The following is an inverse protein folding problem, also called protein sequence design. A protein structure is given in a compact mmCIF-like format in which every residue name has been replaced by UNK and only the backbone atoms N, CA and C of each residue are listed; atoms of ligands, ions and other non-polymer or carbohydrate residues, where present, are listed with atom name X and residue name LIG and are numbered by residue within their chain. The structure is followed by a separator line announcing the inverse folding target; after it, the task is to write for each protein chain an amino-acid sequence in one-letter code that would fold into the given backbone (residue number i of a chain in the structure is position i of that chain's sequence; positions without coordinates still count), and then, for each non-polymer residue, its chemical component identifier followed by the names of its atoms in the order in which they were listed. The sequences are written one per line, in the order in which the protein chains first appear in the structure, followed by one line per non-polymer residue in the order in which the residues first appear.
data_IF_498733939505
#
_entry.id   IF_498733939505
#
_cell.length_a   1.000
_cell.length_b   1.000
_cell.length_c   1.000
_cell.angle_alpha   90.00
_cell.angle_beta   90.00
_cell.angle_gamma   90.00
#
_symmetry.space_group_name_H-M   'P 1'
#
loop_
_entity.id
_entity.type
_entity.pdbx_description
1 polymer ?
#
# COMPACT_ATOMS: atom_id res chain seq x y z
N UNK A 1 1.89 -2.64 -24.01
CA UNK A 1 1.21 -1.90 -22.86
C UNK A 1 0.18 -0.81 -23.25
N UNK A 2 0.76 -0.33 -24.20
CA UNK A 2 -0.41 0.64 -24.98
C UNK A 2 -1.60 0.28 -25.51
N UNK A 3 -1.60 -1.26 -26.50
CA UNK A 3 -2.52 -2.19 -26.52
C UNK A 3 -3.53 -1.95 -26.03
N UNK A 4 -3.01 -2.97 -24.43
CA UNK A 4 -3.42 -3.40 -23.06
C UNK A 4 -4.07 -2.38 -22.08
N UNK A 5 -3.82 -1.12 -21.98
CA UNK A 5 -4.30 -0.09 -22.05
C UNK A 5 -5.29 0.57 -22.34
N UNK A 6 -5.17 0.23 -23.68
CA UNK A 6 -6.62 0.73 -24.51
C UNK A 6 -7.80 -0.50 -25.08
N UNK A 7 -7.65 -1.77 -24.73
CA UNK A 7 -8.42 -2.58 -24.62
C UNK A 7 -9.13 -2.59 -23.09
N UNK A 8 -8.34 -2.03 -22.05
CA UNK A 8 -8.69 -2.36 -20.53
C UNK A 8 -9.62 -0.65 -20.42
N UNK A 9 -9.42 0.40 -21.03
CA UNK A 9 -10.40 1.66 -20.98
C UNK A 9 -11.50 1.72 -21.90
N UNK A 10 -11.59 0.48 -23.08
CA UNK A 10 -12.40 0.26 -23.84
C UNK A 10 -13.50 -0.70 -23.28
N UNK A 11 -12.97 -1.07 -22.19
CA UNK A 11 -13.55 -2.56 -22.08
C UNK A 11 -14.69 -2.27 -20.53
N UNK A 12 -14.05 -1.00 -20.21
CA UNK A 12 -14.59 -0.93 -18.64
C UNK A 12 -15.26 0.31 -18.83
N UNK A 13 -15.08 1.09 -20.52
CA UNK A 13 -16.01 1.90 -20.41
C UNK A 13 -17.52 1.63 -21.46
N UNK A 14 -17.49 0.21 -21.59
CA UNK A 14 -18.24 -0.64 -22.01
C UNK A 14 -19.59 -0.67 -20.89
N UNK A 15 -20.91 -1.19 -21.78
CA UNK A 15 -22.21 -1.72 -20.65
C UNK A 15 -21.61 -2.69 -20.30
N UNK A 16 -22.24 -3.02 -18.99
CA UNK A 16 -21.90 -4.25 -18.25
C UNK A 16 -22.50 -5.52 -19.39
N UNK A 17 -21.48 -6.61 -19.46
CA UNK A 17 -22.16 -7.83 -20.43
C UNK A 17 -21.85 -7.41 -21.69
N UNK A 18 -21.54 -6.42 -22.24
CA UNK A 18 -21.23 -6.15 -23.73
C UNK A 18 -19.72 -6.77 -23.99
N UNK A 19 -19.20 -7.80 -24.92
CA UNK A 19 -18.30 -8.05 -25.52
C UNK A 19 -17.29 -9.00 -24.36
N UNK A 20 -17.99 -9.66 -23.27
CA UNK A 20 -17.89 -10.58 -22.08
C UNK A 20 -16.76 -11.23 -22.16
N UNK A 21 -16.73 -11.91 -23.11
CA UNK A 21 -15.59 -12.88 -23.07
C UNK A 21 -14.25 -12.05 -23.57
N UNK A 22 -14.11 -11.62 -24.32
CA UNK A 22 -13.20 -10.52 -24.91
C UNK A 22 -12.45 -9.90 -23.86
N UNK A 23 -13.57 -9.36 -23.24
CA UNK A 23 -13.10 -8.03 -21.81
C UNK A 23 -12.50 -9.06 -20.63
N UNK A 24 -12.88 -10.36 -20.47
CA UNK A 24 -12.57 -11.63 -19.71
C UNK A 24 -11.14 -11.59 -20.06
N UNK A 25 -10.36 -12.21 -21.52
CA UNK A 25 -9.56 -12.66 -21.39
C UNK A 25 -8.47 -11.20 -21.48
N UNK A 26 -8.66 -10.12 -22.08
CA UNK A 26 -8.09 -9.01 -21.92
C UNK A 26 -7.69 -8.64 -20.31
N UNK A 27 -8.98 -9.02 -19.39
CA UNK A 27 -8.13 -8.89 -18.34
C UNK A 27 -7.51 -9.64 -17.79
N UNK A 28 -7.43 -11.49 -17.91
CA UNK A 28 -6.60 -12.44 -17.60
C UNK A 28 -5.43 -12.13 -18.38
N UNK A 29 -5.22 -11.76 -19.05
CA UNK A 29 -3.57 -11.17 -19.70
C UNK A 29 -2.93 -9.43 -18.02
N UNK A 30 -4.30 -8.75 -18.17
CA UNK A 30 -3.88 -7.51 -17.17
C UNK A 30 -3.25 -7.89 -16.25
N UNK A 31 -4.45 -8.96 -15.96
CA UNK A 31 -3.73 -9.67 -14.14
C UNK A 31 -2.66 -10.20 -14.02
N UNK A 32 -2.27 -10.69 -14.96
CA UNK A 32 -1.02 -11.26 -15.64
C UNK A 32 -0.08 -10.51 -15.18
N UNK A 33 -0.16 -9.47 -16.24
CA UNK A 33 0.93 -8.11 -16.13
C UNK A 33 1.28 -7.47 -14.44
N UNK A 34 0.05 -7.51 -14.11
CA UNK A 34 0.17 -7.21 -12.90
C UNK A 34 0.76 -7.72 -11.67
N UNK A 35 0.44 -9.08 -11.52
CA UNK A 35 1.07 -10.40 -11.01
C UNK A 35 2.95 -10.32 -11.19
N UNK A 36 3.22 -10.27 -12.31
CA UNK A 36 4.65 -9.90 -12.28
C UNK A 36 5.50 -8.79 -12.53
N UNK A 37 4.55 -7.66 -11.91
CA UNK A 37 5.08 -6.45 -12.13
C UNK A 37 5.50 -5.63 -13.16
N UNK A 38 5.09 -5.94 -14.42
CA UNK A 38 4.90 -5.81 -15.53
C UNK A 38 4.05 -4.17 -15.87
N UNK A 39 3.75 -4.07 -14.73
CA UNK A 39 2.47 -2.58 -14.92
C UNK A 39 1.94 -2.45 -13.37
N UNK A 40 2.05 -1.32 -13.26
CA UNK A 40 1.81 -0.66 -11.56
C UNK A 40 0.65 0.49 -11.43
N UNK A 41 -0.08 0.93 -10.30
CA UNK A 41 -0.88 1.71 -10.01
C UNK A 41 -0.70 2.70 -10.06
N UNK A 42 0.83 3.25 -9.72
CA UNK A 42 1.37 4.13 -9.76
C UNK A 42 3.07 3.46 -9.97
N UNK A 43 3.72 4.93 -10.71
CA UNK A 43 5.36 4.55 -11.50
C UNK A 43 6.32 6.05 -11.08
N UNK A 44 7.30 5.69 -10.51
CA UNK A 44 8.25 6.97 -10.24
C UNK A 44 8.43 7.11 -11.66
N UNK A 45 8.65 8.48 -12.11
CA UNK A 45 9.07 8.75 -13.15
C UNK A 45 9.85 10.54 -12.88
N UNK A 46 10.95 10.08 -13.26
CA UNK A 46 12.06 10.93 -12.14
C UNK A 46 12.28 10.73 -10.71
N UNK A 47 11.61 12.85 -10.04
CA UNK A 47 11.31 12.28 -8.56
C UNK A 47 9.80 12.97 -8.53
N UNK A 48 8.72 12.72 -8.98
CA UNK A 48 7.38 12.33 -9.56
C UNK A 48 6.53 11.03 -9.69
N UNK A 49 5.76 10.67 -8.69
CA UNK A 49 4.68 9.52 -8.68
C UNK A 49 4.04 10.32 -9.86
N UNK A 50 3.78 8.92 -10.64
CA UNK A 50 2.66 9.09 -11.63
C UNK A 50 1.44 8.32 -11.50
N UNK A 51 0.14 8.68 -11.12
CA UNK A 51 -0.75 7.33 -11.28
C UNK A 51 -1.38 6.88 -12.55
N UNK A 52 -1.52 5.32 -12.85
CA UNK A 52 -1.77 4.92 -13.69
C UNK A 52 -3.06 4.75 -13.36
N UNK A 53 -4.16 5.29 -13.78
CA UNK A 53 -5.63 5.13 -13.89
C UNK A 53 -6.03 4.27 -14.16
N UNK A 54 -6.09 4.03 -15.45
CA UNK A 54 -6.51 2.91 -16.55
C UNK A 54 -5.85 0.94 -15.85
N UNK A 55 -5.27 1.24 -14.81
CA UNK A 55 -4.54 -0.17 -13.99
C UNK A 55 -6.02 0.04 -13.67
N UNK A 56 -6.46 0.82 -12.09
CA UNK A 56 -7.90 0.68 -11.07
C UNK A 56 -8.27 0.25 -11.93
N UNK A 57 -8.79 1.05 -13.27
CA UNK A 57 -10.29 0.51 -14.02
C UNK A 57 -9.79 -0.61 -14.59
N UNK A 58 -8.83 -1.69 -14.88
CA UNK A 58 -8.45 -2.85 -14.88
C UNK A 58 -9.14 -3.82 -13.74
N UNK A 59 -8.88 -3.22 -12.86
CA UNK A 59 -8.82 -3.66 -11.64
C UNK A 59 -10.46 -3.61 -11.33
N UNK A 60 -11.04 -2.59 -11.40
CA UNK A 60 -12.69 -2.78 -11.41
C UNK A 60 -13.39 -3.40 -11.86
N UNK A 61 -12.84 -3.44 -13.33
CA UNK A 61 -13.27 -4.22 -14.69
C UNK A 61 -12.95 -6.02 -14.02
N UNK A 62 -12.24 -6.09 -13.62
CA UNK A 62 -12.12 -7.38 -13.31
C UNK A 62 -13.39 -8.07 -12.06
N UNK A 63 -13.66 -7.47 -11.06
CA UNK A 63 -14.27 -7.00 -10.31
C UNK A 63 -16.13 -7.42 -10.81
N UNK A 64 -15.98 -6.35 -11.61
CA UNK A 64 -17.06 -6.44 -12.73
C UNK A 64 -17.55 -7.28 -13.30
N UNK A 65 -15.91 -8.17 -13.88
CA UNK A 65 -16.19 -9.53 -14.75
C UNK A 65 -16.42 -10.52 -14.10
N UNK A 66 -15.97 -11.11 -12.67
CA UNK A 66 -15.96 -11.78 -11.82
C UNK A 66 -17.60 -12.29 -11.39
N UNK A 67 -17.27 -13.77 -11.33
CA UNK A 67 -18.62 -14.73 -10.67
C UNK A 67 -18.28 -15.12 -8.94
N UNK A 68 -18.71 -15.08 -8.01
CA UNK A 68 -18.37 -15.81 -7.08
C UNK A 68 -18.02 -17.14 -7.20
N UNK A 69 -17.18 -17.85 -6.71
CA UNK A 69 -16.93 -18.96 -6.78
C UNK A 69 -15.85 -19.80 -5.53
N UNK A 70 -16.64 -20.97 -5.24
CA UNK A 70 -15.55 -21.50 -4.43
C UNK A 70 -14.44 -21.99 -4.53
N UNK A 71 -12.93 -21.59 -3.71
CA UNK A 71 -11.24 -21.63 -3.52
C UNK A 71 -10.93 -22.23 -2.73
N UNK A 72 -9.91 -23.54 -3.43
CA UNK A 72 -9.33 -24.22 -2.65
C UNK A 72 -8.46 -23.58 -1.64
N UNK A 73 -8.62 -23.88 -0.42
CA UNK A 73 -7.46 -22.85 0.32
C UNK A 73 -7.04 -23.88 1.51
N UNK A 74 -7.14 -25.16 1.16
CA UNK A 74 -6.37 -26.69 1.91
C UNK A 74 -7.89 -27.01 3.04
N UNK A 75 -7.69 -26.53 4.30
CA UNK A 75 -8.43 -26.85 5.88
C UNK A 75 -9.44 -25.43 5.45
N UNK A 76 -9.12 -24.63 4.60
CA UNK A 76 -9.96 -23.33 4.78
C UNK A 76 -10.95 -23.26 3.73
N UNK A 77 -12.22 -23.02 3.97
CA UNK A 77 -12.94 -22.49 3.01
C UNK A 77 -13.10 -21.45 2.42
N UNK A 78 -12.88 -21.03 1.31
CA UNK A 78 -13.65 -19.23 0.54
C UNK A 78 -13.88 -19.16 -0.23
N UNK A 79 -14.93 -18.04 -0.39
CA UNK A 79 -15.85 -18.04 -1.85
C UNK A 79 -15.51 -16.34 -2.39
N UNK A 80 -14.75 -16.40 -3.08
CA UNK A 80 -14.36 -14.67 -4.06
C UNK A 80 -14.84 -14.96 -5.39
N UNK A 81 -14.49 -13.54 -5.96
CA UNK A 81 -14.31 -13.48 -7.18
C UNK A 81 -13.71 -14.48 -8.34
N UNK A 82 -13.91 -15.34 -9.01
CA UNK A 82 -13.08 -16.01 -9.84
C UNK A 82 -11.88 -15.21 -10.81
N UNK A 83 -11.99 -13.87 -11.13
CA UNK A 83 -11.33 -13.31 -11.77
C UNK A 83 -9.85 -12.83 -10.73
N UNK A 84 -10.03 -12.74 -9.28
CA UNK A 84 -8.85 -12.91 -8.46
C UNK A 84 -8.38 -13.86 -7.31
N UNK A 85 -8.25 -14.78 -7.73
CA UNK A 85 -7.96 -16.20 -6.93
C UNK A 85 -6.16 -16.34 -6.12
N UNK A 86 -5.96 -16.90 -5.61
CA UNK A 86 -5.13 -16.75 -4.44
C UNK A 86 -3.78 -16.59 -5.04
N UNK A 87 -2.64 -16.07 -4.69
CA UNK A 87 -1.70 -16.05 -5.72
C UNK A 87 -1.04 -17.32 -5.12
N UNK A 88 -0.40 -18.59 -5.52
CA UNK A 88 0.43 -19.31 -4.94
C UNK A 88 1.87 -19.01 -5.51
N UNK A 89 2.78 -19.33 -4.48
CA UNK A 89 4.00 -19.46 -4.39
C UNK A 89 4.99 -20.68 -4.59
N UNK A 90 5.92 -20.23 -5.22
CA UNK A 90 6.92 -21.87 -5.58
C UNK A 90 8.23 -21.46 -4.99
N UNK A 91 9.75 -21.93 -4.40
CA UNK A 91 10.98 -21.82 -4.51
C UNK A 91 11.62 -21.10 -5.26
N UNK A 92 11.45 -21.16 -6.22
CA UNK A 92 11.75 -20.91 -7.66
C UNK A 92 11.33 -19.21 -7.45
N UNK A 93 10.38 -18.69 -6.89
CA UNK A 93 9.68 -17.09 -6.66
C UNK A 93 10.78 -16.52 -5.62
N UNK A 94 11.83 -17.10 -5.28
CA UNK A 94 12.27 -16.83 -4.05
C UNK A 94 12.06 -15.62 -2.86
N UNK A 95 10.03 -16.03 -2.54
CA UNK A 95 9.37 -15.57 -1.57
C UNK A 95 8.87 -15.85 -0.18
N UNK A 96 9.77 -15.72 0.52
CA UNK A 96 9.18 -16.67 1.59
C UNK A 96 8.04 -16.34 2.59
N UNK A 97 6.90 -16.97 2.19
CA UNK A 97 5.65 -17.04 3.00
C UNK A 97 5.59 -17.76 4.03
N UNK A 98 5.87 -17.63 5.40
CA UNK A 98 5.84 -18.19 6.25
C UNK A 98 4.55 -19.14 6.73
N UNK A 99 4.06 -20.10 7.33
CA UNK A 99 3.11 -20.86 7.30
C UNK A 99 1.98 -20.23 8.22
N UNK A 100 0.74 -19.77 8.35
CA UNK A 100 0.05 -19.44 9.44
C UNK A 100 -1.13 -18.23 8.53
N UNK A 101 -1.77 -18.32 7.52
CA UNK A 101 -2.66 -18.29 7.43
C UNK A 101 -2.63 -16.81 6.57
N UNK A 102 -1.39 -16.42 6.00
CA UNK A 102 -0.82 -15.35 4.83
C UNK A 102 -2.12 -15.90 3.67
N UNK A 103 -2.74 -14.36 2.94
CA UNK A 103 -2.80 -14.24 2.13
C UNK A 103 -2.31 -13.60 0.92
N UNK A 104 -2.26 -13.62 -0.39
CA UNK A 104 -2.27 -12.51 -1.71
C UNK A 104 -2.67 -12.80 -2.34
N UNK A 105 -3.80 -12.31 -2.91
CA UNK A 105 -4.56 -12.06 -4.25
C UNK A 105 -3.13 -11.84 -5.73
N UNK A 106 -3.94 -12.39 -6.58
CA UNK A 106 -3.54 -12.66 -7.81
C UNK A 106 -3.82 -11.25 -8.40
N UNK A 107 -2.90 -10.28 -9.15
CA UNK A 107 -2.91 -9.07 -9.75
C UNK A 107 -2.43 -8.18 -8.51
N UNK A 108 -1.48 -8.73 -7.50
CA UNK A 108 -0.57 -7.99 -6.64
C UNK A 108 0.78 -8.70 -7.02
N UNK A 109 2.33 -7.72 -7.10
CA UNK A 109 3.13 -8.11 -6.96
C UNK A 109 4.14 -8.38 -5.99
N UNK A 110 5.09 -8.96 -5.40
CA UNK A 110 5.40 -9.58 -5.13
C UNK A 110 7.30 -10.30 -5.20
N UNK A 111 7.77 -9.13 -5.35
CA UNK A 111 9.29 -9.27 -5.59
C UNK A 111 10.50 -10.30 -4.87
N UNK A 112 11.35 -10.89 -5.91
CA UNK A 112 11.93 -12.07 -4.71
C UNK A 112 12.57 -11.19 -3.50
N UNK A 113 13.07 -11.78 -2.92
CA UNK A 113 13.60 -11.95 -1.37
C UNK A 113 12.91 -11.27 -0.19
N UNK A 114 11.31 -10.92 -0.53
CA UNK A 114 10.20 -10.25 0.34
C UNK A 114 9.72 -11.82 0.99
N UNK A 115 9.80 -11.12 2.52
CA UNK A 115 9.53 -12.16 3.40
C UNK A 115 7.93 -11.48 3.94
N UNK A 116 6.96 -12.40 4.15
CA UNK A 116 6.14 -12.53 4.60
C UNK A 116 5.30 -12.97 6.14
N UNK A 117 5.46 -12.53 6.96
CA UNK A 117 5.14 -13.51 8.11
C UNK A 117 3.47 -13.06 8.59
N UNK A 118 3.08 -14.69 9.59
CA UNK A 118 1.66 -14.45 9.19
C UNK A 118 0.74 -13.73 10.25
N UNK A 119 -0.80 -13.65 10.08
CA UNK A 119 -1.07 -13.83 8.97
C UNK A 119 -1.21 -12.63 8.48
N UNK A 120 -1.04 -12.40 7.38
CA UNK A 120 -0.53 -11.01 6.26
C UNK A 120 -1.89 -10.77 5.45
N UNK A 121 -1.77 -9.88 4.74
CA UNK A 121 -2.66 -9.61 3.44
C UNK A 121 -2.19 -8.56 2.59
N UNK A 122 -2.16 -9.06 1.61
CA UNK A 122 -1.79 -8.61 -0.04
C UNK A 122 -2.92 -8.31 -0.86
N UNK A 123 -3.25 -6.88 -1.28
CA UNK A 123 -4.28 -7.24 -2.09
C UNK A 123 -4.71 -6.64 -3.30
N UNK A 124 -4.69 -6.70 -4.37
CA UNK A 124 -4.89 -6.57 -5.63
C UNK A 124 -4.14 -5.53 -6.28
N UNK A 125 -3.23 -5.26 -7.20
CA UNK A 125 -2.54 -3.94 -7.87
C UNK A 125 -1.93 -3.79 -6.90
N UNK A 126 -1.51 -4.23 -5.60
CA UNK A 126 -0.26 -3.77 -4.52
C UNK A 126 0.74 -4.06 -5.58
N UNK A 127 1.92 -3.60 -5.10
CA UNK A 127 3.24 -3.85 -5.59
C UNK A 127 4.46 -3.71 -4.30
N UNK A 128 5.12 -4.74 -4.25
CA UNK A 128 5.98 -4.80 -2.82
C UNK A 128 7.08 -5.56 -3.49
N UNK A 129 8.21 -4.53 -3.38
CA UNK A 129 9.66 -4.20 -3.81
C UNK A 129 10.43 -5.16 -2.84
N UNK A 130 11.43 -5.40 -3.49
CA UNK A 130 13.08 -6.36 -2.83
C UNK A 130 13.18 -6.23 -1.59
N UNK A 131 13.63 -7.05 -0.91
CA UNK A 131 13.77 -6.99 0.49
C UNK A 131 13.06 -6.68 1.21
N UNK A 132 11.42 -6.58 1.48
CA UNK A 132 10.44 -6.05 2.18
C UNK A 132 10.53 -7.05 2.99
N UNK A 133 10.04 -6.84 4.69
CA UNK A 133 9.45 -7.59 5.54
C UNK A 133 7.68 -6.72 5.48
N UNK A 134 7.10 -8.20 5.13
CA UNK A 134 5.79 -8.00 5.45
C UNK A 134 5.13 -8.59 6.84
N UNK A 135 5.40 -7.98 7.57
CA UNK A 135 4.96 -8.76 9.47
C UNK A 135 4.04 -9.24 9.55
N UNK A 136 3.46 -9.74 10.59
CA UNK A 136 1.97 -10.43 10.91
C UNK A 136 1.13 -9.23 10.98
N UNK A 137 0.00 -9.57 10.82
CA UNK A 137 -1.29 -8.86 11.13
C UNK A 137 -1.23 -7.65 10.19
N UNK A 138 -0.32 -7.32 9.56
CA UNK A 138 0.16 -6.14 8.30
C UNK A 138 -1.08 -6.61 6.89
N UNK A 139 -1.32 -5.46 6.80
CA UNK A 139 -1.91 -5.13 5.49
C UNK A 139 -1.33 -4.42 4.49
N UNK A 140 -1.41 -4.82 3.28
CA UNK A 140 -1.02 -4.40 2.28
C UNK A 140 -2.06 -3.89 0.92
N UNK A 141 -2.72 -2.70 0.96
CA UNK A 141 -4.07 -2.59 0.68
C UNK A 141 -4.00 -2.52 -0.89
N UNK A 142 -5.23 -2.39 -1.70
CA UNK A 142 -5.03 -2.34 -2.70
C UNK A 142 -4.52 -1.12 -3.79
N UNK A 143 -3.60 -1.36 -4.41
CA UNK A 143 -2.71 -0.58 -5.39
C UNK A 143 -1.78 0.04 -4.60
N UNK A 144 -1.53 -0.29 -3.63
CA UNK A 144 -0.79 0.57 -2.56
C UNK A 144 1.09 -0.04 -2.97
N UNK A 145 1.86 0.69 -2.92
CA UNK A 145 2.98 0.93 -3.72
C UNK A 145 4.15 0.48 -2.67
N UNK A 146 4.70 -0.12 -2.22
CA UNK A 146 5.58 -0.65 -1.41
C UNK A 146 7.25 -0.73 -2.17
N UNK A 147 8.29 0.54 -1.33
CA UNK A 147 9.48 0.22 -2.25
C UNK A 147 10.26 -0.76 -1.74
N UNK A 148 11.79 -0.64 -1.79
CA UNK A 148 12.67 -2.11 -1.81
C UNK A 148 13.10 -1.82 -0.22
N UNK A 149 13.10 -3.06 0.72
CA UNK A 149 13.73 -2.89 2.04
C UNK A 149 12.81 -2.11 2.99
N UNK A 150 11.69 -2.20 2.64
CA UNK A 150 10.43 -1.09 3.63
C UNK A 150 10.36 -2.47 4.79
N UNK A 151 10.88 -2.07 5.99
CA UNK A 151 9.63 -2.89 6.98
C UNK A 151 8.07 -2.55 7.65
N UNK A 152 7.53 -2.92 7.40
CA UNK A 152 5.82 -3.05 7.54
C UNK A 152 6.17 -4.00 8.80
N UNK A 153 6.27 -3.15 9.73
CA UNK A 153 5.94 -4.14 11.23
C UNK A 153 4.55 -4.16 11.68
N UNK A 154 4.70 -5.50 12.65
CA UNK A 154 3.47 -5.91 12.70
C UNK A 154 1.94 -4.86 12.96
N UNK A 155 1.29 -5.54 12.50
CA UNK A 155 -0.63 -4.78 12.27
C UNK A 155 -0.07 -3.40 11.65
N UNK A 156 0.87 -3.32 10.70
CA UNK A 156 1.05 -2.23 9.81
C UNK A 156 -0.37 -2.25 9.49
N UNK A 157 -1.13 -0.83 8.78
CA UNK A 157 -1.84 -0.97 8.16
C UNK A 157 -1.95 0.04 6.85
N UNK A 158 -1.38 -0.13 6.29
CA UNK A 158 -1.17 0.21 4.06
C UNK A 158 -2.18 0.05 3.73
N UNK A 159 -3.52 1.55 3.46
CA UNK A 159 -4.55 1.57 2.86
C UNK A 159 -4.87 1.16 1.58
N UNK A 160 -5.74 0.66 1.35
CA UNK A 160 -6.00 0.19 -0.09
C UNK A 160 -6.55 1.94 -0.74
N UNK A 161 -6.49 2.27 -1.97
CA UNK A 161 -7.34 3.57 -2.89
C UNK A 161 -7.43 2.89 -4.23
N UNK A 162 -8.50 2.02 -4.50
CA UNK A 162 -9.09 1.82 -5.54
C UNK A 162 -10.31 2.78 -6.42
N UNK A 163 -10.71 3.59 -5.56
CA UNK A 163 -11.76 4.16 -5.95
C UNK A 163 -11.54 5.94 -5.21
N UNK A 164 -11.64 6.88 -5.94
CA UNK A 164 -12.03 7.30 -7.21
C UNK A 164 -10.64 6.69 -7.91
N UNK A 165 -10.87 6.45 -9.63
CA UNK A 165 -9.38 6.14 -9.78
C UNK A 165 -8.18 6.66 -10.27
N UNK A 166 -8.46 8.01 -10.01
CA UNK A 166 -7.43 9.61 -10.41
C UNK A 166 -6.77 9.43 -8.59
N UNK A 167 -7.26 8.75 -7.71
CA UNK A 167 -6.89 9.10 -6.49
C UNK A 167 -5.49 8.61 -6.62
N UNK A 168 -3.93 9.19 -5.53
CA UNK A 168 -3.36 8.79 -5.68
C UNK A 168 -3.48 7.61 -4.62
N UNK A 169 -2.36 6.86 -5.06
CA UNK A 169 -2.49 5.18 -3.68
C UNK A 169 -1.42 5.57 -2.57
N UNK A 170 -1.54 5.12 -1.66
CA UNK A 170 -0.46 5.09 -0.83
C UNK A 170 0.96 4.41 -1.12
N UNK A 171 2.02 5.57 -1.25
CA UNK A 171 3.40 4.93 -1.60
C UNK A 171 4.13 4.79 -0.18
N UNK A 172 4.69 3.99 -0.20
CA UNK A 172 5.77 3.73 0.98
C UNK A 172 7.03 3.46 -0.15
N UNK A 173 8.48 4.82 0.10
CA UNK A 173 9.38 4.57 -1.02
C UNK A 173 10.74 3.44 -0.23
N UNK A 174 11.50 3.65 -0.61
CA UNK A 174 12.67 2.83 -0.27
C UNK A 174 13.00 2.97 1.42
N UNK A 175 13.69 1.83 2.23
CA UNK A 175 14.75 1.80 3.29
C UNK A 175 13.26 2.70 3.81
N UNK A 176 11.92 2.72 4.38
CA UNK A 176 11.49 3.39 5.46
C UNK A 176 10.75 2.26 6.29
N UNK A 177 10.78 2.54 7.66
CA UNK A 177 10.01 1.70 8.63
C UNK A 177 9.22 2.15 8.86
N UNK A 178 7.97 1.25 9.34
CA UNK A 178 6.80 1.97 9.57
C UNK A 178 6.38 0.40 10.67
N UNK A 179 6.76 1.30 11.88
CA UNK A 179 6.69 0.76 13.39
C UNK A 179 5.09 0.28 13.50
N UNK A 180 5.35 -0.79 14.48
CA UNK A 180 3.72 -1.66 14.66
C UNK A 180 2.41 -1.04 15.16
N UNK A 181 1.06 -1.25 14.72
CA UNK A 181 0.41 -0.43 14.42
C UNK A 181 0.35 0.48 14.01
N UNK A 182 1.02 0.85 12.86
CA UNK A 182 0.99 2.27 12.43
C UNK A 182 -0.35 2.10 11.01
N UNK A 183 -0.81 3.46 10.52
CA UNK A 183 -2.07 3.23 9.43
C UNK A 183 -1.55 4.46 8.79
N UNK A 184 -1.22 4.27 7.46
CA UNK A 184 -1.22 4.78 6.28
C UNK A 184 -2.12 4.51 5.05
N UNK A 185 -3.03 6.06 4.59
CA UNK A 185 -4.07 6.01 4.52
C UNK A 185 -4.55 7.36 3.30
N UNK A 186 -5.46 6.79 2.70
CA UNK A 186 -5.82 8.01 1.89
C UNK A 186 -4.79 8.43 0.76
N UNK A 187 -3.95 7.70 0.09
CA UNK A 187 -2.84 8.35 -0.90
C UNK A 187 -1.87 9.05 0.11
N UNK A 188 -1.69 9.06 1.07
CA UNK A 188 -0.42 9.32 1.72
C UNK A 188 0.92 9.04 1.31
N UNK A 189 1.70 9.29 0.88
CA UNK A 189 3.14 9.31 0.49
C UNK A 189 3.82 9.30 1.50
N UNK A 190 4.99 8.73 1.95
CA UNK A 190 6.07 8.35 2.84
C UNK A 190 7.41 8.15 1.66
N UNK A 191 7.85 9.26 2.01
CA UNK A 191 9.11 9.24 1.14
C UNK A 191 10.21 8.55 2.07
N UNK A 192 11.43 7.89 1.01
CA UNK A 192 12.59 7.30 1.51
C UNK A 192 13.61 7.29 2.79
N UNK A 193 13.18 6.21 3.52
CA UNK A 193 14.05 6.15 4.82
C UNK A 193 13.35 7.18 5.89
N UNK A 194 12.48 7.50 5.74
CA UNK A 194 11.56 7.90 6.62
C UNK A 194 11.39 7.16 7.94
N UNK A 195 10.91 7.20 9.22
CA UNK A 195 10.47 5.98 9.73
C UNK A 195 9.10 6.93 10.54
N UNK A 196 8.46 5.81 10.91
CA UNK A 196 7.10 5.88 11.53
C UNK A 196 7.11 5.00 12.51
N UNK A 197 6.79 5.56 13.78
CA UNK A 197 6.94 5.49 15.02
C UNK A 197 5.61 4.47 15.58
N UNK A 198 5.63 3.05 16.11
CA UNK A 198 4.42 3.03 16.31
C UNK A 198 3.31 3.40 16.70
N UNK A 199 2.01 3.04 16.50
CA UNK A 199 1.12 3.84 16.48
C UNK A 199 0.66 5.21 15.45
N UNK A 200 1.78 5.40 14.40
CA UNK A 200 1.64 6.83 14.15
C UNK A 200 0.40 6.73 12.67
N UNK A 201 -0.61 7.44 12.82
CA UNK A 201 -1.83 7.41 11.44
C UNK A 201 -1.50 8.42 11.08
N UNK A 202 -1.54 8.08 9.77
CA UNK A 202 -1.87 9.09 8.21
C UNK A 202 -2.72 9.20 7.78
N UNK A 203 -3.65 10.39 7.47
CA UNK A 203 -4.49 10.29 7.14
C UNK A 203 -4.48 11.23 5.76
N UNK A 204 -5.37 11.77 4.73
CA UNK A 204 -5.74 13.02 3.98
C UNK A 204 -5.76 13.92 4.88
N UNK A 205 -6.54 14.39 6.07
CA UNK A 205 -7.16 14.90 6.58
C UNK A 205 -6.03 15.74 7.95
N UNK A 206 -5.12 14.35 8.16
CA UNK A 206 -4.49 14.74 9.18
C UNK A 206 -2.81 15.57 8.85
N UNK A 207 -3.10 16.83 9.72
CA UNK A 207 -1.62 17.43 10.03
C UNK A 207 -0.97 16.84 10.25
N UNK A 208 0.61 17.19 9.48
CA UNK A 208 1.90 16.42 10.47
C UNK A 208 2.48 17.57 10.59
N UNK A 209 3.12 17.61 12.21
CA UNK A 209 3.46 19.47 12.45
C UNK A 209 5.32 18.59 12.37
N UNK A 210 6.61 19.16 11.99
CA UNK A 210 7.50 19.59 11.82
C UNK A 210 8.01 20.14 13.01
N UNK A 211 8.39 19.89 14.23
CA UNK A 211 9.35 20.54 15.07
C UNK A 211 10.32 20.99 15.08
N UNK A 212 11.27 20.25 13.92
CA UNK A 212 12.90 20.47 13.67
C UNK A 212 12.93 21.47 12.57
N UNK A 213 12.26 21.67 11.99
CA UNK A 213 11.67 22.75 10.17
C UNK A 213 10.79 24.26 10.73
N UNK A 214 10.15 23.82 11.58
CA UNK A 214 8.83 24.55 11.82
C UNK A 214 7.52 25.01 11.40
N UNK A 215 7.46 23.79 10.61
CA UNK A 215 6.19 23.32 9.47
C UNK A 215 5.35 22.55 9.47
N UNK A 216 4.56 22.74 8.67
CA UNK A 216 3.18 21.25 8.94
C UNK A 216 2.60 21.21 7.17
N UNK A 217 2.92 20.05 7.34
CA UNK A 217 2.47 19.26 5.86
C UNK A 217 0.94 18.80 6.13
N UNK A 218 0.50 19.16 4.77
CA UNK A 218 -1.22 18.76 4.65
C UNK A 218 -1.30 18.67 2.95
N UNK A 219 -2.19 17.47 3.03
CA UNK A 219 -2.65 17.15 1.62
C UNK A 219 -3.58 18.52 1.06
N UNK A 220 -3.54 18.61 -0.25
CA UNK A 220 -4.34 19.82 -0.92
C UNK A 220 -4.81 18.94 -1.85
N UNK A 221 -5.73 19.57 -2.86
CA UNK A 221 -6.80 19.04 -3.62
C UNK A 221 -5.41 18.39 -4.85
N UNK A 222 -4.35 19.06 -4.99
CA UNK A 222 -3.51 18.82 -6.30
C UNK A 222 -2.44 17.52 -5.30
N UNK A 223 -2.10 17.78 -4.23
CA UNK A 223 -1.36 16.89 -3.76
C UNK A 223 -1.73 16.01 -2.38
N UNK A 224 -0.99 14.46 -2.09
CA UNK A 224 -1.27 13.77 -1.04
C UNK A 224 -0.61 14.54 0.32
N UNK A 225 -0.95 13.95 1.51
CA UNK A 225 -0.25 14.27 2.57
C UNK A 225 1.16 13.68 2.29
N UNK A 226 2.15 14.45 2.26
CA UNK A 226 3.64 13.67 2.26
C UNK A 226 5.14 14.01 3.86
N UNK A 227 5.01 12.52 3.67
CA UNK A 227 6.12 12.28 4.75
C UNK A 227 7.55 12.55 3.87
N UNK A 228 8.02 13.83 4.71
CA UNK A 228 9.44 13.96 4.00
C UNK A 228 10.94 12.83 4.36
N UNK A 229 11.68 12.77 3.43
CA UNK A 229 12.64 11.86 3.04
C UNK A 229 13.46 12.12 4.80
N UNK A 230 14.07 11.21 5.27
CA UNK A 230 14.75 10.58 6.17
C UNK A 230 13.79 11.46 7.80
N UNK A 231 12.25 11.89 7.44
CA UNK A 231 11.78 12.01 8.72
C UNK A 231 11.42 10.95 10.14
N UNK A 232 11.68 11.22 10.89
CA UNK A 232 11.13 10.09 12.16
C UNK A 232 9.77 11.12 12.88
N UNK A 233 8.56 10.10 12.55
CA UNK A 233 7.42 10.79 12.90
C UNK A 233 7.21 9.65 13.97
N UNK A 234 6.25 10.02 15.07
CA UNK A 234 5.83 9.73 16.46
C UNK A 234 4.17 10.45 16.41
N UNK A 235 3.38 9.45 16.88
CA UNK A 235 1.64 9.99 17.82
C UNK A 235 2.66 11.53 18.38
N UNK A 236 1.47 11.97 18.24
CA UNK A 236 1.82 13.33 18.63
C UNK A 236 -0.37 13.80 19.64
N UNK A 237 0.01 14.87 19.76
CA UNK A 237 -1.34 15.48 19.86
C UNK A 237 -1.31 16.90 20.40
N UNK A 238 -2.63 17.44 19.64
CA UNK A 238 -2.53 18.96 19.37
C UNK A 238 -3.59 19.94 20.19
N UNK A 239 -3.59 20.43 21.10
CA UNK A 239 -4.69 21.61 22.12
C UNK A 239 -5.69 21.83 21.00
N UNK A 240 -7.19 21.76 21.17
CA UNK A 240 -8.04 22.41 21.19
C UNK A 240 -8.33 24.17 21.20
N UNK A 241 -7.97 25.09 20.99
CA UNK A 241 -7.91 26.21 21.88
C UNK A 241 -9.33 27.20 21.25
N UNK A 242 -10.54 26.47 20.98
CA UNK A 242 -11.32 27.03 20.66
C UNK A 242 -13.22 26.30 21.44
N UNK A 243 -14.03 27.09 22.07
CA UNK A 243 -15.09 26.54 22.15
C UNK A 243 -15.52 25.70 23.58
N UNK A 244 -16.19 24.46 23.64
CA UNK A 244 -16.08 23.61 24.50
C UNK A 244 -14.91 22.97 24.75
N UNK A 245 -14.07 22.36 23.37
CA UNK A 245 -12.92 21.51 23.66
C UNK A 245 -11.64 22.63 24.31
N UNK A 246 -11.82 23.36 24.38
CA UNK A 246 -10.87 24.47 25.14
C UNK A 246 -11.36 24.28 26.68
N UNK A 247 -12.13 24.71 26.78
CA UNK A 247 -13.08 24.64 28.19
C UNK A 247 -13.07 23.34 28.81
N UNK A 248 -13.01 22.28 27.84
CA UNK A 248 -12.99 20.79 28.56
C UNK A 248 -11.48 19.82 28.54
N UNK A 249 -10.00 20.99 27.87
CA UNK A 249 -8.93 20.84 27.97
C UNK A 249 -8.20 19.55 26.88
N UNK A 250 -9.55 19.70 25.62
CA UNK A 250 -9.40 18.50 24.53
C UNK A 250 -8.45 18.97 23.71
N UNK A 251 -7.74 17.16 23.18
CA UNK A 251 -6.59 17.63 22.46
C UNK A 251 -6.86 16.55 21.47
N UNK A 252 -6.53 16.64 19.77
CA UNK A 252 -6.65 15.85 18.89
C UNK A 252 -5.08 15.07 18.42
N UNK A 253 -5.33 13.97 18.30
CA UNK A 253 -4.47 13.09 18.19
C UNK A 253 -3.75 14.13 16.24
N UNK A 254 -2.46 14.08 16.60
CA UNK A 254 -1.61 14.73 15.62
C UNK A 254 -0.14 14.21 15.18
N UNK A 255 0.18 13.25 14.06
CA UNK A 255 1.39 12.85 14.38
C UNK A 255 2.79 14.05 14.39
N UNK A 256 3.70 13.60 14.77
CA UNK A 256 5.02 14.85 14.60
C UNK A 256 6.15 14.19 14.53
N UNK A 257 6.82 15.27 13.60
CA UNK A 257 8.17 15.01 12.95
C UNK A 257 8.95 15.55 13.92
N UNK A 258 9.73 14.63 14.74
CA UNK A 258 10.48 14.74 15.99
C UNK A 258 12.56 15.39 15.45
N UNK A 259 12.69 14.53 14.64
CA UNK A 259 14.03 14.63 14.34
C UNK A 259 13.72 13.94 12.83
N UNK A 260 14.89 14.05 12.33
CA UNK A 260 15.42 13.35 11.19
C UNK A 260 16.49 12.49 11.29
N UNK A 261 16.44 10.74 10.16
CA UNK A 261 17.23 10.10 10.64
C UNK A 261 19.01 10.83 10.98
N UNK A 262 19.65 10.11 11.54
CA UNK A 262 20.76 10.06 11.98
C UNK A 262 21.34 8.86 12.27
N UNK A 263 22.83 8.87 12.62
CA UNK A 263 23.37 7.43 13.04
C UNK A 263 23.26 6.79 14.02
N UNK A 264 22.35 6.94 14.82
CA UNK A 264 21.55 6.11 16.17
C UNK A 264 20.72 5.33 15.32
N UNK A 265 19.84 5.95 14.73
CA UNK A 265 18.40 5.67 13.85
C UNK A 265 18.63 4.80 13.27
N UNK A 266 19.95 4.80 12.14
CA UNK A 266 20.75 3.69 11.32
C UNK A 266 21.02 2.39 12.19
N UNK A 267 21.85 2.51 12.73
CA UNK A 267 21.85 1.93 13.65
C UNK A 267 21.09 0.79 14.66
N UNK A 268 19.76 1.11 14.85
CA UNK A 268 18.48 0.89 16.05
C UNK A 268 17.80 -0.26 14.27
N UNK A 269 17.63 0.81 13.35
CA UNK A 269 17.10 -0.03 12.23
C UNK A 269 18.03 -1.31 11.46
N UNK A 270 19.44 -1.40 11.76
CA UNK A 270 20.31 -2.45 11.42
C UNK A 270 20.42 -3.71 12.56
N UNK A 271 19.99 -3.24 13.08
CA UNK A 271 19.57 -4.25 14.44
C UNK A 271 18.96 -5.55 14.34
N UNK A 272 17.65 -4.51 13.76
CA UNK A 272 16.37 -5.09 13.20
C UNK A 272 16.84 -6.09 12.18
N UNK A 273 17.50 -5.47 11.31
CA UNK A 273 17.68 -6.08 9.81
C UNK A 273 18.61 -7.52 9.96
N UNK A 274 19.02 -7.58 11.41
CA UNK A 274 19.66 -8.81 11.50
C UNK A 274 18.78 -10.51 11.55
N UNK A 275 17.62 -9.82 12.18
CA UNK A 275 16.80 -10.73 12.56
C UNK A 275 16.06 -11.23 11.63
N UNK A 276 16.02 -10.56 10.34
CA UNK A 276 15.49 -10.74 9.03
C UNK A 276 16.45 -12.35 8.34
#
# INVERSE_FOLDING_TARGET
MKEMQAAIERFFAAPKGAHAQEARQAFLEFREALTQGHIRAAEKRGHRWVVNAWVKQGILLGFRLGELQEMDGGALSFVDKDTFPLRRFHPADNVRVVPGGSSVRQGAYVAPSVICMPPMYINVGAYVDEGTLVDSHALVGSCAQIGKRVHLSAAAQIGGVLEPVNAAPVIIEDDVLVGGNCGVYEGTWVRARAVLGAGTILTRSTPLYDIVRGEVYRATAESPLTVPENAVVVPGSRAIGKGKAAEWNLSLYTPVIVKYRDERTDRAIELEDLLR
#
